data_IF_647525860286
#
_entry.id   IF_647525860286
#
_cell.length_a   1.000
_cell.length_b   1.000
_cell.length_c   1.000
_cell.angle_alpha   90.00
_cell.angle_beta   90.00
_cell.angle_gamma   90.00
#
_symmetry.space_group_name_H-M   'P 1'
#
loop_
_entity.id
_entity.type
_entity.pdbx_description
1 polymer ?
#
# COMPACT_ATOMS: atom_id res chain seq x y z
N UNK A 1 -14.56 -20.45 -9.27
CA UNK A 1 -16.07 -20.24 -10.35
C UNK A 1 -15.71 -21.15 -10.76
N UNK A 2 -14.35 -21.78 -12.04
CA UNK A 2 -14.43 -23.10 -12.80
C UNK A 2 -14.70 -24.04 -11.76
N UNK A 3 -13.78 -24.10 -10.86
CA UNK A 3 -13.94 -25.67 -9.79
C UNK A 3 -15.17 -25.45 -8.86
N UNK A 4 -15.54 -24.71 -8.52
CA UNK A 4 -16.78 -24.55 -7.79
C UNK A 4 -18.26 -24.65 -8.23
N UNK A 5 -18.54 -23.49 -9.98
CA UNK A 5 -19.43 -23.25 -9.75
C UNK A 5 -19.27 -24.02 -11.51
N UNK A 6 -18.52 -25.04 -12.18
CA UNK A 6 -18.73 -25.21 -13.33
C UNK A 6 -18.33 -24.09 -14.59
N UNK A 7 -18.31 -23.56 -14.37
CA UNK A 7 -18.04 -21.81 -15.59
C UNK A 7 -17.14 -22.06 -16.37
N UNK A 8 -17.39 -21.73 -17.68
CA UNK A 8 -16.92 -22.45 -18.82
C UNK A 8 -15.75 -21.34 -18.95
N UNK A 9 -16.48 -20.05 -19.54
CA UNK A 9 -16.12 -18.85 -19.88
C UNK A 9 -15.52 -18.33 -18.98
N UNK A 10 -14.81 -18.02 -17.82
CA UNK A 10 -13.93 -16.96 -17.18
C UNK A 10 -13.05 -16.10 -17.64
N UNK A 11 -13.07 -15.39 -17.84
CA UNK A 11 -11.51 -14.43 -17.79
C UNK A 11 -11.48 -13.32 -16.24
N UNK A 12 -10.47 -13.38 -15.98
CA UNK A 12 -9.84 -12.22 -15.50
C UNK A 12 -9.54 -11.04 -15.92
N UNK A 13 -9.99 -9.97 -15.52
CA UNK A 13 -9.68 -8.88 -15.63
C UNK A 13 -9.32 -8.27 -14.70
N UNK A 14 -8.20 -7.19 -14.91
CA UNK A 14 -7.59 -6.49 -13.41
C UNK A 14 -7.95 -5.03 -13.15
N UNK A 15 -7.92 -4.50 -11.82
CA UNK A 15 -9.05 -3.49 -11.64
C UNK A 15 -7.86 -2.33 -12.55
N UNK A 16 -9.08 -1.31 -13.31
CA UNK A 16 -8.75 -0.26 -13.25
C UNK A 16 -8.69 0.71 -12.45
N UNK A 17 -7.27 1.35 -13.12
CA UNK A 17 -6.38 2.41 -11.97
C UNK A 17 -6.77 4.00 -12.43
N UNK A 18 -6.24 4.97 -11.86
CA UNK A 18 -6.41 6.27 -12.37
C UNK A 18 -5.19 6.19 -13.22
N UNK A 19 -5.12 7.20 -13.65
CA UNK A 19 -3.52 7.09 -15.07
C UNK A 19 -2.36 7.38 -14.22
N UNK A 20 -2.15 6.08 -13.29
CA UNK A 20 -0.84 6.62 -12.60
C UNK A 20 0.07 6.24 -13.75
N UNK A 21 1.24 6.90 -13.47
CA UNK A 21 2.37 6.36 -14.34
C UNK A 21 3.87 5.71 -13.25
N UNK A 22 4.20 4.92 -13.68
CA UNK A 22 5.33 4.59 -12.37
C UNK A 22 6.49 5.25 -12.42
N UNK A 23 6.50 5.94 -11.04
CA UNK A 23 6.40 7.37 -10.68
C UNK A 23 7.49 7.11 -9.21
N UNK A 24 7.66 5.85 -9.22
CA UNK A 24 8.77 5.51 -7.69
C UNK A 24 10.07 6.21 -7.99
N UNK A 25 10.86 6.42 -7.18
CA UNK A 25 11.95 6.89 -7.19
C UNK A 25 13.31 6.37 -6.45
N UNK A 26 14.17 5.91 -6.92
CA UNK A 26 15.39 5.61 -6.17
C UNK A 26 15.98 5.89 -5.09
N UNK A 27 16.00 5.86 -4.00
CA UNK A 27 17.34 6.27 -3.09
C UNK A 27 16.43 6.18 -1.78
N UNK A 28 16.64 7.06 -0.99
CA UNK A 28 16.25 6.97 0.55
C UNK A 28 14.76 8.04 0.60
N UNK A 29 13.87 8.10 1.61
CA UNK A 29 12.74 8.72 1.18
C UNK A 29 12.96 9.11 2.58
N UNK A 30 11.70 10.07 2.96
CA UNK A 30 11.96 11.03 4.43
C UNK A 30 11.31 10.24 5.73
N UNK A 31 10.24 9.19 5.47
CA UNK A 31 10.04 8.71 6.87
C UNK A 31 8.74 7.81 6.38
N UNK A 32 7.96 6.60 7.12
CA UNK A 32 7.31 5.65 7.40
C UNK A 32 6.12 6.17 7.15
N UNK A 33 5.08 5.62 5.97
CA UNK A 33 4.12 5.97 5.74
C UNK A 33 2.96 5.30 6.33
N UNK A 34 1.63 5.16 6.84
CA UNK A 34 0.53 4.38 6.42
C UNK A 34 -0.52 5.38 6.09
N UNK A 35 -1.20 5.32 5.15
CA UNK A 35 -2.20 6.13 4.67
C UNK A 35 -3.61 5.39 4.25
N UNK A 36 -4.44 5.98 4.82
CA UNK A 36 -6.47 5.59 3.98
C UNK A 36 -7.59 6.57 4.45
N UNK A 37 -8.40 6.22 4.43
CA UNK A 37 -9.87 6.80 5.03
C UNK A 37 -10.20 6.25 6.10
N UNK A 38 -9.30 6.98 7.55
CA UNK A 38 -9.51 6.92 8.89
C UNK A 38 -10.85 6.57 9.72
N UNK A 39 -11.76 7.27 8.85
CA UNK A 39 -13.36 6.49 9.62
C UNK A 39 -13.94 5.00 9.04
N UNK A 40 -13.25 4.45 8.28
CA UNK A 40 -13.24 2.56 8.17
C UNK A 40 -12.41 2.42 9.33
N UNK A 41 -13.43 1.55 9.80
CA UNK A 41 -12.97 1.03 11.25
C UNK A 41 -11.68 0.06 11.71
N UNK A 42 -11.79 -0.71 10.20
CA UNK A 42 -10.22 -1.48 9.46
C UNK A 42 -9.18 -0.76 9.37
N UNK A 43 -9.29 0.60 8.74
CA UNK A 43 -7.40 1.30 8.45
C UNK A 43 -7.48 1.62 9.78
N UNK A 44 -8.61 2.35 10.72
CA UNK A 44 -8.03 2.74 12.02
C UNK A 44 -7.81 2.02 13.16
N UNK A 45 -8.39 0.88 13.41
CA UNK A 45 -7.64 -0.51 13.72
C UNK A 45 -6.37 -0.71 13.06
N UNK A 46 -5.74 -0.75 11.62
CA UNK A 46 -4.29 -1.09 11.46
C UNK A 46 -3.43 0.53 11.93
N UNK A 47 -3.90 1.64 11.67
CA UNK A 47 -3.24 2.51 12.01
C UNK A 47 -2.92 2.73 13.66
N UNK A 48 -3.31 2.17 14.61
CA UNK A 48 -3.41 2.12 16.09
C UNK A 48 -2.49 0.78 16.35
N UNK A 49 -2.90 -0.25 15.50
CA UNK A 49 -1.91 -1.15 15.52
C UNK A 49 -0.50 -1.09 15.39
N UNK A 50 -0.33 0.06 14.26
CA UNK A 50 1.10 0.05 14.19
C UNK A 50 1.65 1.20 14.59
N UNK A 51 1.21 2.81 15.43
CA UNK A 51 1.67 3.02 16.58
C UNK A 51 1.94 2.22 17.74
N UNK A 52 1.27 1.65 18.18
CA UNK A 52 0.74 0.97 19.89
C UNK A 52 1.95 -0.68 19.46
N UNK A 53 1.73 -0.99 18.80
CA UNK A 53 2.85 -2.48 18.85
C UNK A 53 4.10 -2.31 17.59
N UNK A 54 4.53 -1.05 16.69
CA UNK A 54 5.43 -1.73 15.63
C UNK A 54 6.26 0.04 16.15
N UNK A 55 5.64 0.99 16.26
CA UNK A 55 6.61 2.69 16.04
C UNK A 55 6.77 2.92 18.02
N UNK A 56 5.39 2.14 19.14
CA UNK A 56 6.42 2.63 20.10
C UNK A 56 7.70 2.44 20.82
N UNK A 57 8.45 2.31 20.59
CA UNK A 57 9.28 2.01 20.89
C UNK A 57 11.00 2.59 19.60
N UNK A 58 10.53 2.70 18.72
CA UNK A 58 11.22 3.02 17.43
C UNK A 58 11.10 4.91 16.89
N UNK A 59 12.47 4.78 17.54
CA UNK A 59 12.88 6.29 17.14
C UNK A 59 12.97 6.55 15.17
N UNK A 60 11.99 6.47 14.47
CA UNK A 60 11.86 6.74 12.91
C UNK A 60 10.56 7.47 13.15
N UNK A 61 10.87 8.22 12.43
CA UNK A 61 9.59 9.28 11.62
C UNK A 61 8.18 8.57 10.88
N UNK A 62 7.21 8.47 11.65
CA UNK A 62 5.97 7.55 10.90
C UNK A 62 5.41 8.58 10.88
N UNK A 63 4.37 8.89 9.33
CA UNK A 63 3.56 9.38 9.23
C UNK A 63 2.07 8.81 9.36
N UNK A 64 0.93 8.72 9.69
CA UNK A 64 -0.61 8.25 9.48
C UNK A 64 -1.33 9.91 8.78
N UNK A 65 -1.55 9.17 7.60
CA UNK A 65 -2.42 10.33 6.90
C UNK A 65 -3.91 9.62 6.19
N UNK A 66 -4.71 10.40 6.62
CA UNK A 66 -5.62 9.94 6.06
C UNK A 66 -7.21 10.87 6.28
N UNK A 67 -8.48 10.61 5.81
CA UNK A 67 -9.57 11.75 6.02
C UNK A 67 -10.39 11.02 7.22
N UNK A 68 -11.02 11.84 7.96
CA UNK A 68 -11.72 11.79 9.41
C UNK A 68 -10.93 11.16 10.22
N UNK A 69 -9.89 11.17 11.08
CA UNK A 69 -9.43 10.65 11.78
C UNK A 69 -10.10 10.92 13.39
N UNK A 70 -10.47 9.64 13.98
CA UNK A 70 -10.76 9.77 15.47
C UNK A 70 -9.92 10.31 16.49
N UNK A 71 -10.70 11.23 17.19
CA UNK A 71 -10.34 11.63 18.45
C UNK A 71 -8.89 11.10 19.20
N UNK A 72 -9.55 10.01 19.36
CA UNK A 72 -8.74 8.45 20.38
C UNK A 72 -7.28 8.45 19.13
N UNK A 73 -7.31 8.24 17.97
CA UNK A 73 -6.29 8.55 16.64
C UNK A 73 -5.30 9.29 16.81
N UNK A 74 -5.90 10.51 17.22
CA UNK A 74 -5.32 11.96 16.93
C UNK A 74 -4.13 11.77 18.50
N UNK A 75 -5.00 11.79 19.76
CA UNK A 75 -4.33 11.77 20.84
C UNK A 75 -3.07 10.77 21.24
N UNK A 76 -3.73 9.51 20.70
CA UNK A 76 -2.27 8.60 20.30
C UNK A 76 -1.13 8.84 19.32
N UNK A 77 -1.04 9.50 18.00
CA UNK A 77 -0.20 9.98 17.39
C UNK A 77 0.51 10.92 17.79
N UNK A 78 -0.11 12.12 18.87
CA UNK A 78 0.65 12.85 19.31
C UNK A 78 1.23 12.43 20.46
N UNK A 79 0.61 11.14 20.98
CA UNK A 79 1.65 11.37 22.05
C UNK A 79 2.71 10.67 21.97
N UNK A 80 3.30 10.09 20.42
CA UNK A 80 4.43 9.76 20.37
C UNK A 80 5.20 10.39 19.62
N UNK A 81 6.65 10.61 20.23
CA UNK A 81 7.49 11.45 20.05
C UNK A 81 7.86 11.59 18.42
N UNK A 82 7.82 10.43 17.78
CA UNK A 82 8.49 10.28 16.18
C UNK A 82 7.38 10.47 15.49
N UNK A 83 6.14 10.60 15.95
CA UNK A 83 4.71 10.25 14.69
C UNK A 83 3.94 11.41 14.78
N UNK A 84 3.63 11.48 13.38
CA UNK A 84 2.64 12.51 13.08
C UNK A 84 1.23 12.18 12.19
N UNK A 85 -0.09 12.94 12.93
CA UNK A 85 -0.82 12.44 11.67
C UNK A 85 -1.46 13.85 11.07
N UNK A 86 -1.81 13.11 9.48
CA UNK A 86 -2.03 14.65 8.98
C UNK A 86 -3.40 14.00 8.54
N UNK A 87 -4.72 14.73 8.92
CA UNK A 87 -6.13 14.53 8.71
C UNK A 87 -6.25 15.35 8.19
N UNK A 88 -7.20 14.30 7.43
CA UNK A 88 -8.13 14.99 5.11
C UNK A 88 -7.12 15.89 4.49
N UNK A 89 -5.77 15.22 4.27
CA UNK A 89 -5.15 15.64 3.28
C UNK A 89 -5.84 15.79 2.09
N UNK A 90 -5.24 16.79 1.52
CA UNK A 90 -5.67 16.96 -0.17
C UNK A 90 -5.18 15.80 -1.37
N UNK A 91 -5.89 15.51 -2.05
CA UNK A 91 -5.41 14.75 -3.05
C UNK A 91 -3.95 15.05 -3.50
N UNK A 92 -3.43 15.93 -4.27
CA UNK A 92 -2.06 16.40 -3.72
C UNK A 92 -1.33 16.47 -3.21
N UNK A 93 -1.75 16.45 -1.74
CA UNK A 93 -0.87 16.36 -0.73
C UNK A 93 -0.79 14.94 -0.23
N UNK A 94 -1.90 14.24 -0.38
CA UNK A 94 -1.77 12.75 -0.47
C UNK A 94 -0.46 11.87 -1.19
N UNK A 95 -0.29 12.36 -2.33
CA UNK A 95 0.15 11.94 -3.69
C UNK A 95 1.58 12.01 -3.47
N UNK A 96 2.32 13.16 -2.80
CA UNK A 96 3.63 14.21 -2.49
C UNK A 96 3.94 13.43 -1.09
N UNK A 97 2.97 13.25 0.14
CA UNK A 97 3.68 12.54 0.99
C UNK A 97 3.59 10.72 0.65
N UNK A 98 2.83 10.45 -0.30
CA UNK A 98 3.50 8.83 -1.14
C UNK A 98 4.43 8.87 -1.66
N UNK A 99 4.90 9.66 -2.22
CA UNK A 99 6.38 10.31 -3.09
C UNK A 99 7.34 10.21 -2.63
N UNK A 100 7.84 10.85 -1.32
CA UNK A 100 8.31 11.26 -0.47
C UNK A 100 8.51 9.97 0.51
N UNK A 101 7.88 9.50 0.93
CA UNK A 101 7.90 8.17 2.08
C UNK A 101 9.12 7.40 1.20
N UNK A 102 9.37 6.56 2.49
CA UNK A 102 10.50 5.93 2.41
C UNK A 102 9.59 4.27 2.27
N UNK A 103 9.21 4.34 3.07
CA UNK A 103 8.10 2.79 3.47
C UNK A 103 7.10 2.84 3.70
N UNK A 104 6.29 2.21 3.03
CA UNK A 104 4.49 2.03 3.14
C UNK A 104 4.09 1.11 3.64
N UNK A 105 3.15 1.14 5.27
CA UNK A 105 3.32 0.14 6.37
C UNK A 105 1.62 0.42 5.69
N UNK A 106 1.08 -0.97 5.24
CA UNK A 106 -0.21 -1.11 4.96
C UNK A 106 -0.65 -2.49 5.11
N UNK A 107 -0.79 -2.90 6.80
CA UNK A 107 -1.38 -4.26 6.81
C UNK A 107 -3.08 -4.04 6.81
N UNK A 108 -3.58 -5.04 6.49
CA UNK A 108 -5.10 -4.71 6.07
C UNK A 108 -5.28 -6.49 7.31
N UNK A 109 -7.04 -6.09 8.07
CA UNK A 109 -7.75 -7.07 8.40
C UNK A 109 -8.89 -7.73 7.57
N UNK A 110 -8.68 -7.39 6.29
CA UNK A 110 -9.29 -7.78 5.13
C UNK A 110 -8.75 -8.88 3.92
N UNK A 111 -9.04 -9.78 3.87
CA UNK A 111 -8.62 -10.73 2.85
C UNK A 111 -9.02 -10.71 1.30
N UNK A 112 -9.68 -10.15 1.10
CA UNK A 112 -10.74 -10.08 -0.08
C UNK A 112 -10.78 -8.96 -0.85
N UNK A 113 -10.43 -9.03 -2.30
CA UNK A 113 -10.36 -7.69 -3.23
C UNK A 113 -9.24 -7.18 -2.99
N UNK A 114 -8.71 -6.47 -4.52
CA UNK A 114 -7.51 -5.45 -4.73
C UNK A 114 -7.37 -4.78 -3.96
N UNK A 115 -6.56 -4.08 -3.00
CA UNK A 115 -6.34 -2.96 -2.22
C UNK A 115 -5.69 -1.57 -3.10
N UNK A 116 -6.30 -1.28 -3.58
CA UNK A 116 -6.03 0.51 -4.35
C UNK A 116 -4.96 1.12 -3.47
N UNK A 117 -4.86 1.49 -2.53
CA UNK A 117 -3.70 2.08 -1.49
C UNK A 117 -2.13 0.89 -1.75
N UNK A 118 -2.65 0.02 -1.81
CA UNK A 118 -1.21 -1.04 -2.55
C UNK A 118 -0.79 -0.78 -3.23
N UNK A 119 -1.75 -0.55 -4.83
CA UNK A 119 -1.45 -0.24 -5.90
C UNK A 119 -0.49 0.85 -5.92
N UNK A 120 -1.38 1.94 -5.54
CA UNK A 120 -0.71 3.31 -5.25
C UNK A 120 0.25 3.30 -4.67
N UNK A 121 1.06 2.90 -3.54
CA UNK A 121 2.10 2.99 -3.21
C UNK A 121 3.33 2.11 -3.71
N UNK A 122 2.65 1.02 -4.52
CA UNK A 122 3.70 0.55 -5.50
C UNK A 122 3.96 0.97 -6.95
N UNK A 123 3.41 1.95 -7.54
CA UNK A 123 3.57 2.79 -8.62
C UNK A 123 3.48 4.44 -8.45
N UNK A 124 3.86 5.08 -7.15
CA UNK A 124 4.57 6.21 -6.80
C UNK A 124 5.34 6.24 -5.24
N UNK A 125 5.66 5.41 -4.73
CA UNK A 125 6.29 4.87 -3.59
C UNK A 125 7.64 4.17 -3.32
N UNK A 126 8.59 3.95 -2.48
CA UNK A 126 9.59 2.67 -2.17
C UNK A 126 9.19 1.89 -1.93
N UNK A 127 9.52 1.41 -0.76
CA UNK A 127 9.64 0.06 -0.34
C UNK A 127 7.97 -0.12 0.61
N UNK A 128 7.60 -1.16 0.83
CA UNK A 128 6.19 -1.48 0.86
C UNK A 128 6.34 -2.90 1.89
N UNK A 129 5.66 -2.57 3.08
CA UNK A 129 5.81 -3.55 4.05
C UNK A 129 4.27 -3.76 4.40
N UNK A 130 3.30 -5.25 4.33
CA UNK A 130 2.45 -5.64 4.02
C UNK A 130 2.41 -6.91 4.66
N UNK A 131 1.14 -7.41 5.23
CA UNK A 131 0.77 -8.81 5.55
C UNK A 131 0.43 -9.54 4.71
N UNK A 132 0.20 -10.37 5.07
CA UNK A 132 -0.68 -12.15 4.16
C UNK A 132 -1.90 -11.00 3.89
N UNK A 133 -2.55 -10.62 4.69
CA UNK A 133 -4.17 -10.36 4.46
C UNK A 133 -4.40 -9.49 3.30
N UNK A 134 -3.52 -8.05 3.15
CA UNK A 134 -2.84 -7.51 1.76
C UNK A 134 -2.77 -7.47 0.88
N UNK A 135 -1.79 -9.04 0.16
CA UNK A 135 -1.50 -9.54 -0.40
C UNK A 135 -2.42 -10.93 -1.11
N UNK A 136 -3.27 -10.76 -0.58
CA UNK A 136 -3.64 -12.57 -0.52
C UNK A 136 -4.32 -12.02 -1.95
N UNK A 137 -4.39 -13.39 -2.83
CA UNK A 137 -4.47 -13.47 -4.54
C UNK A 137 -4.10 -12.27 -5.15
N UNK A 138 -3.16 -11.31 -4.73
CA UNK A 138 -2.75 -10.14 -5.78
C UNK A 138 -2.11 -10.22 -6.37
N UNK A 139 -1.03 -11.61 -6.27
CA UNK A 139 -0.02 -11.90 -7.36
C UNK A 139 1.12 -10.19 -7.51
N UNK A 140 1.20 -9.77 -6.19
CA UNK A 140 2.15 -8.95 -5.80
C UNK A 140 2.72 -9.08 -5.10
N UNK A 141 3.02 -10.13 -4.63
CA UNK A 141 4.05 -10.57 -3.69
C UNK A 141 5.49 -10.33 -4.04
N UNK A 142 6.22 -10.58 -5.24
CA UNK A 142 7.54 -10.18 -5.48
C UNK A 142 7.66 -8.77 -5.26
N UNK A 143 6.76 -7.99 -5.13
CA UNK A 143 6.78 -6.02 -5.40
C UNK A 143 7.03 -5.80 -3.77
N UNK A 144 6.41 -6.73 -2.62
CA UNK A 144 6.55 -6.14 -1.14
C UNK A 144 7.48 -6.90 -0.70
N UNK A 145 7.58 -6.45 1.20
CA UNK A 145 8.45 -7.19 2.16
C UNK A 145 6.98 -7.76 2.77
N UNK A 146 6.90 -8.90 3.56
CA UNK A 146 5.57 -9.77 4.01
C UNK A 146 5.84 -9.83 5.49
N UNK A 147 5.45 -9.04 6.59
CA UNK A 147 5.85 -9.07 7.89
C UNK A 147 4.01 -10.05 8.15
N UNK A 148 4.22 -10.84 9.41
CA UNK A 148 3.27 -11.79 9.66
C UNK A 148 2.67 -11.53 11.63
N UNK A 149 4.00 -10.57 11.99
CA UNK A 149 3.58 -10.31 13.56
C UNK A 149 4.32 -8.63 13.54
N UNK A 150 4.10 -8.10 14.57
CA UNK A 150 4.49 -6.84 15.25
C UNK A 150 5.91 -6.57 15.25
N UNK A 151 6.56 -7.21 15.69
CA UNK A 151 8.16 -7.89 15.32
C UNK A 151 8.37 -8.06 14.32
N UNK A 152 8.25 -8.68 13.48
CA UNK A 152 8.36 -8.77 11.91
C UNK A 152 8.23 -7.56 10.69
N UNK A 153 7.45 -6.27 11.31
CA UNK A 153 7.05 -5.15 10.48
C UNK A 153 7.89 -4.52 11.39
N UNK A 154 8.54 -4.24 12.90
CA UNK A 154 9.30 -3.74 13.44
C UNK A 154 10.84 -3.86 12.73
N UNK A 155 11.13 -5.06 12.57
CA UNK A 155 12.48 -5.72 12.06
C UNK A 155 12.65 -5.74 10.28
N UNK A 156 11.54 -5.47 9.73
CA UNK A 156 11.84 -4.81 8.57
C UNK A 156 11.46 -3.20 8.19
N UNK A 157 10.71 -2.64 8.99
CA UNK A 157 11.35 -1.62 9.24
C UNK A 157 12.71 -0.48 9.54
N UNK A 158 13.13 -1.52 10.33
CA UNK A 158 14.67 -1.07 11.22
C UNK A 158 15.54 -1.55 10.34
N UNK A 159 15.02 -2.26 9.50
CA UNK A 159 16.41 -2.78 8.33
C UNK A 159 16.11 -1.93 7.12
N UNK A 160 15.03 -1.31 6.56
CA UNK A 160 14.65 -1.12 5.10
C UNK A 160 15.00 0.16 5.35
N UNK A 161 14.88 1.57 6.52
CA UNK A 161 14.71 2.67 6.71
C UNK A 161 16.12 3.11 6.47
N UNK A 162 17.10 2.24 6.02
CA UNK A 162 18.76 2.52 6.18
C UNK A 162 19.32 1.75 4.58
N UNK A 163 18.30 1.40 3.86
CA UNK A 163 18.66 0.52 2.51
C UNK A 163 17.66 1.24 1.48
N UNK A 164 18.32 2.04 0.70
CA UNK A 164 18.03 3.02 -0.93
C UNK A 164 16.98 1.75 -1.47
N UNK A 165 15.94 2.51 -1.77
CA UNK A 165 15.10 1.79 -3.29
C UNK A 165 15.60 1.77 -4.52
N UNK A 166 16.16 0.67 -5.11
CA UNK A 166 16.98 0.35 -5.86
C UNK A 166 16.19 0.73 -7.73
N UNK A 167 16.98 0.97 -8.68
CA UNK A 167 16.61 0.80 -9.94
C UNK A 167 16.16 -0.44 -10.62
N UNK A 168 16.67 -1.61 -9.80
CA UNK A 168 16.24 -2.99 -10.04
C UNK A 168 14.83 -3.45 -9.49
N UNK A 169 14.30 -2.83 -8.45
CA UNK A 169 12.91 -2.97 -8.00
C UNK A 169 11.72 -1.73 -9.01
N UNK A 170 12.69 -0.61 -9.36
CA UNK A 170 11.80 -0.32 -10.31
C UNK A 170 11.54 -0.66 -11.23
N UNK A 171 12.70 -1.35 -12.18
CA UNK A 171 12.60 -2.34 -13.19
C UNK A 171 11.18 -3.46 -13.10
N UNK A 172 11.61 -4.39 -11.85
CA UNK A 172 10.88 -5.35 -11.26
C UNK A 172 9.30 -4.34 -11.09
N UNK A 173 8.49 -3.66 -10.71
CA UNK A 173 7.75 -3.10 -10.71
C UNK A 173 7.44 -2.88 -12.24
N UNK A 174 8.44 -2.58 -13.23
CA UNK A 174 7.75 -1.99 -14.31
C UNK A 174 7.09 -3.18 -14.85
N UNK A 175 7.96 -4.10 -15.10
CA UNK A 175 7.85 -5.35 -15.65
C UNK A 175 6.23 -6.27 -15.36
N UNK A 176 6.02 -6.06 -13.91
CA UNK A 176 4.67 -6.73 -13.53
C UNK A 176 3.53 -5.66 -13.30
N UNK A 177 3.61 -4.27 -12.89
CA UNK A 177 2.24 -3.77 -12.69
C UNK A 177 1.97 -3.03 -14.33
N UNK A 178 2.64 -2.20 -15.02
CA UNK A 178 2.58 -1.46 -16.41
C UNK A 178 1.78 -2.36 -17.24
N UNK A 179 2.28 -3.72 -17.79
CA UNK A 179 1.80 -4.51 -18.81
C UNK A 179 -0.07 -5.05 -17.71
N UNK A 180 -0.17 -5.41 -15.97
CA UNK A 180 -1.14 -5.85 -15.88
C UNK A 180 -2.21 -4.94 -15.35
N UNK A 181 -1.77 -3.44 -15.21
CA UNK A 181 -3.02 -2.69 -14.76
C UNK A 181 -3.06 -1.57 -16.10
N UNK A 182 -2.84 -1.57 -17.18
CA UNK A 182 -3.10 -1.10 -18.34
C UNK A 182 -4.26 -1.04 -18.77
N UNK A 183 -5.00 0.28 -18.53
CA UNK A 183 -6.19 0.95 -18.67
C UNK A 183 -7.11 0.58 -19.74
N UNK A 184 -6.14 1.25 -21.15
CA UNK A 184 -6.34 1.17 -22.44
C UNK A 184 -6.24 -0.22 -23.03
N UNK A 185 -5.21 -1.45 -22.76
CA UNK A 185 -4.90 -2.51 -23.32
C UNK A 185 -6.34 -3.69 -22.49
N UNK A 186 -6.46 -3.62 -20.96
CA UNK A 186 -7.72 -4.14 -20.39
C UNK A 186 -9.22 -4.04 -20.83
N UNK A 187 -9.14 -2.78 -21.30
CA UNK A 187 -10.65 -1.98 -21.86
C UNK A 187 -10.78 -2.96 -23.21
N UNK A 188 -9.43 -2.90 -24.27
CA UNK A 188 -9.37 -3.47 -25.36
C UNK A 188 -9.91 -5.12 -25.34
N UNK A 189 -9.54 -6.01 -24.27
CA UNK A 189 -9.65 -7.47 -24.07
C UNK A 189 -11.41 -7.38 -23.59
N UNK A 190 -11.74 -6.25 -22.58
CA UNK A 190 -13.13 -6.80 -22.41
C UNK A 190 -13.58 -6.37 -23.29
N UNK A 191 -13.74 -5.77 -24.32
CA UNK A 191 -14.92 -5.09 -25.22
C UNK A 191 -14.26 -6.58 -26.35
N UNK A 192 -13.23 -7.14 -26.86
CA UNK A 192 -13.06 -8.24 -27.06
C UNK A 192 -14.00 -9.70 -26.33
N UNK A 193 -13.53 -9.88 -25.52
CA UNK A 193 -14.60 -10.62 -24.81
C UNK A 193 -16.08 -10.51 -24.76
N UNK A 194 -16.94 -9.34 -24.84
CA UNK A 194 -18.15 -8.86 -24.93
C UNK A 194 -18.73 -9.23 -26.55
N UNK A 195 -17.74 -8.73 -27.81
CA UNK A 195 -18.33 -8.27 -29.04
C UNK A 195 -17.42 -9.64 -29.81
N UNK A 196 -16.19 -9.51 -29.73
CA UNK A 196 -15.43 -10.48 -30.72
C UNK A 196 -16.02 -12.53 -29.93
#
# INVERSE_FOLDING_TARGET
YRHEFGCKNIEELSLYIPDWKLSAEEGIGSYCLYHGDLSVEANEKAATWLLEKVFKNLEIPFVIAGKNPSEKLQKLAYSSKYSCLVGTPTEKEMQDMIAKAHIHLLPSYIKTGMKVKLLNALFNGRHVVVNEATIADSGLEPLCHIGTTANAFKDLVAQLYHQPFTEDEIKLRNKILVPRFNNEANAKKQIGWIWG
#
